data_IF_070494231497
#
_entry.id   IF_070494231497
#
_cell.length_a   1.000
_cell.length_b   1.000
_cell.length_c   1.000
_cell.angle_alpha   90.00
_cell.angle_beta   90.00
_cell.angle_gamma   90.00
#
_symmetry.space_group_name_H-M   'P 1'
#
loop_
_entity.id
_entity.type
_entity.pdbx_description
1 polymer ?
#
# COMPACT_ATOMS: atom_id res chain seq x y z
N UNK A 1 13.41 3.62 7.37
CA UNK A 1 11.57 2.83 7.31
C UNK A 1 11.90 1.54 7.75
N UNK A 2 11.39 1.30 9.28
CA UNK A 2 11.18 0.03 10.27
C UNK A 2 10.55 -0.86 9.05
N UNK A 3 11.54 -1.94 9.57
CA UNK A 3 11.14 -3.39 9.05
C UNK A 3 10.27 -4.00 9.85
N UNK A 4 9.01 -4.81 9.43
CA UNK A 4 8.78 -5.26 10.23
C UNK A 4 9.00 -6.87 10.50
N UNK A 5 8.46 -7.08 11.59
CA UNK A 5 8.95 -8.47 12.54
C UNK A 5 8.78 -9.40 11.54
N UNK A 6 9.96 -10.47 11.31
CA UNK A 6 9.62 -11.80 10.28
C UNK A 6 8.60 -12.55 10.85
N UNK A 7 8.39 -12.65 11.33
CA UNK A 7 7.10 -13.69 12.60
C UNK A 7 6.15 -13.61 12.09
N UNK A 8 5.67 -12.35 12.16
CA UNK A 8 4.23 -11.59 11.82
C UNK A 8 3.76 -11.74 10.04
N UNK A 9 4.79 -11.59 9.63
CA UNK A 9 4.71 -11.70 7.95
C UNK A 9 3.71 -13.19 7.42
N UNK A 10 4.10 -14.34 7.79
CA UNK A 10 2.82 -15.49 7.58
C UNK A 10 1.54 -15.35 7.82
N UNK A 11 1.55 -14.66 8.98
CA UNK A 11 -0.21 -14.36 9.85
C UNK A 11 -0.50 -13.32 9.40
N UNK A 12 -0.38 -12.44 9.01
CA UNK A 12 -0.88 -10.70 8.34
C UNK A 12 -2.27 -11.38 7.48
N UNK A 13 -3.28 -10.76 7.59
CA UNK A 13 -4.18 -11.15 6.72
C UNK A 13 -4.38 -9.76 5.54
N UNK A 14 -3.67 -8.53 6.20
CA UNK A 14 -3.04 -7.12 5.18
C UNK A 14 -1.95 -6.80 5.09
N UNK A 15 -1.41 -6.14 4.42
CA UNK A 15 -0.39 -5.31 3.82
C UNK A 15 -0.84 -4.14 3.52
N UNK A 16 -0.81 -3.01 4.02
CA UNK A 16 -0.98 -1.73 3.70
C UNK A 16 0.34 -1.33 3.49
N UNK A 17 0.62 -0.24 2.58
CA UNK A 17 1.93 0.40 2.57
C UNK A 17 1.71 1.74 2.41
N UNK A 18 2.07 3.19 2.93
CA UNK A 18 1.87 4.33 2.80
C UNK A 18 3.01 4.93 1.80
N UNK A 19 2.51 5.54 0.35
CA UNK A 19 3.29 5.43 -0.87
C UNK A 19 3.59 7.27 -0.63
N UNK A 20 4.59 7.65 -0.68
CA UNK A 20 4.85 9.17 -0.73
C UNK A 20 5.58 9.37 -2.34
N UNK A 21 6.46 8.47 -2.79
CA UNK A 21 6.98 8.28 -3.73
C UNK A 21 7.46 7.17 -4.81
N UNK A 22 8.36 6.81 -5.97
CA UNK A 22 8.01 5.63 -6.48
C UNK A 22 9.07 5.02 -5.81
N UNK A 23 10.03 4.84 -4.89
CA UNK A 23 10.47 4.05 -3.84
C UNK A 23 9.94 3.25 -2.95
N UNK A 24 8.64 3.75 -2.51
CA UNK A 24 8.16 3.23 -1.53
C UNK A 24 7.41 2.34 -2.51
N UNK A 25 6.43 2.32 -3.67
CA UNK A 25 6.04 1.33 -4.54
C UNK A 25 7.15 -0.33 -4.32
N UNK A 26 8.52 0.17 -4.98
CA UNK A 26 9.83 -0.35 -4.82
C UNK A 26 9.53 -1.43 -3.19
N UNK A 27 9.31 -0.84 -2.28
CA UNK A 27 9.44 -0.95 -1.08
C UNK A 27 8.08 -1.74 -0.62
N UNK A 28 7.29 -1.28 -1.09
CA UNK A 28 5.27 -2.19 -1.35
C UNK A 28 5.99 -3.68 -1.72
N UNK A 29 6.51 -3.62 -2.78
CA UNK A 29 6.81 -4.97 -3.71
C UNK A 29 7.71 -5.95 -2.71
N UNK A 30 9.07 -5.64 -2.08
CA UNK A 30 9.77 -6.02 -0.72
C UNK A 30 9.14 -6.72 0.14
N UNK A 31 7.92 -5.83 0.84
CA UNK A 31 7.46 -6.48 1.71
C UNK A 31 6.38 -7.31 1.39
N UNK A 32 5.57 -7.65 0.68
CA UNK A 32 4.72 -8.82 -0.15
C UNK A 32 5.67 -9.74 0.23
N UNK A 33 6.73 -10.29 -0.10
CA UNK A 33 7.73 -11.40 0.02
C UNK A 33 7.80 -11.79 1.68
N UNK A 34 7.07 -13.50 1.82
CA UNK A 34 6.89 -13.63 3.05
C UNK A 34 5.34 -13.76 3.52
N UNK A 35 4.70 -13.14 3.20
CA UNK A 35 3.01 -12.88 3.22
C UNK A 35 2.90 -14.38 2.80
N UNK A 36 1.27 -14.86 3.42
CA UNK A 36 0.34 -15.56 2.58
C UNK A 36 -0.43 -15.06 1.69
N UNK A 37 -1.14 -16.09 0.86
CA UNK A 37 -1.75 -15.82 -0.74
C UNK A 37 -2.52 -14.98 -0.47
N UNK A 38 -3.37 -15.17 0.97
CA UNK A 38 -4.33 -14.85 1.37
C UNK A 38 -4.45 -13.63 1.97
N UNK A 39 -3.24 -12.71 2.20
CA UNK A 39 -2.89 -11.43 2.68
C UNK A 39 -3.78 -10.59 1.75
N UNK A 40 -4.50 -9.69 1.87
CA UNK A 40 -4.87 -8.72 1.17
C UNK A 40 -4.08 -7.74 0.80
N UNK A 41 -3.41 -7.11 -0.50
CA UNK A 41 -2.06 -5.86 -0.49
C UNK A 41 -3.18 -4.67 -0.88
N UNK A 42 -2.74 -3.52 -0.11
CA UNK A 42 -3.28 -2.24 -0.38
C UNK A 42 -2.36 -1.22 -0.55
N UNK A 43 -2.45 -0.48 -1.31
CA UNK A 43 -1.62 0.77 -1.81
C UNK A 43 -2.24 2.22 -0.84
N UNK A 44 -1.91 2.72 -0.29
CA UNK A 44 -2.80 4.10 0.12
C UNK A 44 -1.55 5.22 0.10
N UNK A 45 -2.32 6.18 -0.87
CA UNK A 45 -1.36 7.53 -1.21
C UNK A 45 -1.56 8.03 0.35
N UNK A 46 -0.33 8.99 0.06
CA UNK A 46 0.13 9.66 1.29
C UNK A 46 -0.84 10.97 1.00
N UNK A 47 -1.37 11.68 1.85
CA UNK A 47 -2.21 12.39 2.17
C UNK A 47 -2.01 13.73 1.29
N UNK A 48 -1.14 14.37 1.92
CA UNK A 48 -0.43 15.40 1.57
C UNK A 48 0.35 15.77 -0.04
N UNK A 49 0.30 14.50 -0.77
CA UNK A 49 0.27 14.24 -1.87
C UNK A 49 -0.17 13.30 -3.20
N UNK A 50 -1.77 13.17 -2.39
CA UNK A 50 -2.54 12.39 -3.30
C UNK A 50 -2.43 12.93 -4.41
N UNK A 51 -2.76 14.00 -5.14
CA UNK A 51 -2.52 14.10 -6.45
C UNK A 51 -1.55 13.87 -7.62
N UNK A 52 -0.31 13.75 -6.96
CA UNK A 52 0.46 13.43 -7.54
C UNK A 52 0.79 11.87 -7.30
N UNK A 53 0.22 11.25 -6.40
CA UNK A 53 0.70 9.92 -5.81
C UNK A 53 -0.19 8.77 -6.41
N UNK A 54 -1.58 9.25 -6.48
CA UNK A 54 -2.43 8.76 -6.79
C UNK A 54 -2.71 8.22 -8.31
N UNK A 55 -2.19 9.10 -9.56
CA UNK A 55 -1.99 8.53 -10.83
C UNK A 55 -0.91 7.49 -10.67
N UNK A 56 0.19 7.48 -9.91
CA UNK A 56 1.54 6.72 -9.73
C UNK A 56 1.00 5.20 -9.48
N UNK A 57 -0.49 5.07 -8.28
CA UNK A 57 -0.52 4.01 -7.80
C UNK A 57 -1.47 3.38 -9.12
N UNK A 58 -2.19 4.27 -9.46
CA UNK A 58 -2.73 3.55 -10.67
C UNK A 58 -2.37 2.82 -11.59
N UNK A 59 -1.52 3.64 -12.32
CA UNK A 59 -0.36 3.00 -13.61
C UNK A 59 0.23 1.66 -12.73
N UNK A 60 0.72 1.68 -10.94
CA UNK A 60 1.40 0.26 -10.59
C UNK A 60 0.35 -0.59 -10.40
N UNK A 61 -0.84 -0.91 -10.05
CA UNK A 61 -1.81 -1.39 -10.02
C UNK A 61 -2.44 -2.09 -10.96
N UNK A 62 -2.53 -1.05 -11.90
CA UNK A 62 -2.81 -1.31 -13.42
C UNK A 62 -1.85 -2.51 -14.23
N UNK A 63 -0.50 -2.90 -13.65
CA UNK A 63 0.71 -3.69 -14.12
C UNK A 63 0.32 -4.61 -12.85
N UNK A 64 0.35 -4.48 -11.94
CA UNK A 64 0.17 -5.70 -10.87
C UNK A 64 -1.24 -5.64 -10.26
N UNK A 65 -2.19 -6.53 -10.84
CA UNK A 65 -3.32 -6.97 -10.56
C UNK A 65 -3.61 -7.59 -8.78
N UNK A 66 -2.40 -7.55 -8.05
CA UNK A 66 -2.89 -8.59 -6.77
C UNK A 66 -3.21 -7.51 -5.64
N UNK A 67 -2.68 -5.90 -6.41
CA UNK A 67 -2.66 -4.99 -5.06
C UNK A 67 -4.04 -4.38 -5.56
N UNK A 68 -4.42 -3.70 -3.97
CA UNK A 68 -6.09 -2.63 -3.90
C UNK A 68 -5.41 -1.42 -3.46
N UNK A 69 -5.72 -0.09 -4.47
CA UNK A 69 -6.06 1.15 -3.96
C UNK A 69 -6.98 1.56 -2.40
N UNK A 70 -6.11 1.56 -1.54
CA UNK A 70 -7.10 2.11 -0.18
C UNK A 70 -7.09 3.91 -0.68
N UNK A 71 -8.07 4.00 -0.43
CA UNK A 71 -8.31 5.70 -0.13
C UNK A 71 -8.61 6.27 0.62
N UNK A 72 -8.47 6.85 1.59
CA UNK A 72 -8.57 7.90 2.98
C UNK A 72 -10.36 8.55 3.00
N UNK A 73 -10.92 7.89 2.87
CA UNK A 73 -12.07 8.10 2.79
C UNK A 73 -12.69 8.76 3.73
N UNK A 74 -12.97 9.05 4.93
CA UNK A 74 -12.71 9.83 6.26
C UNK A 74 -12.27 11.35 5.91
N UNK A 75 -11.46 11.32 5.12
CA UNK A 75 -10.90 12.80 4.75
C UNK A 75 -10.96 13.70 3.76
N UNK A 76 -12.05 12.91 2.66
CA UNK A 76 -12.66 13.52 1.89
C UNK A 76 -13.86 14.21 2.50
N UNK A 77 -14.89 13.33 3.14
CA UNK A 77 -15.90 13.25 3.76
C UNK A 77 -16.10 14.47 5.11
N UNK A 78 -14.58 14.89 5.71
CA UNK A 78 -14.04 15.91 6.18
C UNK A 78 -15.21 14.64 8.01
N UNK A 79 -14.49 13.50 7.77
CA UNK A 79 -15.45 13.24 9.06
C UNK A 79 -13.86 13.03 9.92
N UNK A 80 -13.73 13.31 11.25
CA UNK A 80 -12.45 12.79 11.84
C UNK A 80 -12.27 11.03 12.23
#
# INVERSE_FOLDING_TARGET
MQQPLSAIKPIANELKVIINNKHDLIWAEQQRDGLSQECKLYLQAEWSKREVVIPMIIDFVKKNNDWTISLQCHKYMNIP
#
